data_IF_739436877439
#
_entry.id   IF_739436877439
#
_cell.length_a   1.000
_cell.length_b   1.000
_cell.length_c   1.000
_cell.angle_alpha   90.00
_cell.angle_beta   90.00
_cell.angle_gamma   90.00
#
_symmetry.space_group_name_H-M   'P 1'
#
loop_
_entity.id
_entity.type
_entity.pdbx_description
1 polymer ?
#
# COMPACT_ATOMS: atom_id res chain seq x y z
N UNK A 1 13.98 20.59 -16.00
CA UNK A 1 13.67 19.43 -15.45
C UNK A 1 12.42 19.12 -14.50
N UNK A 2 11.32 19.16 -15.18
CA UNK A 2 10.25 19.63 -14.18
C UNK A 2 9.32 18.67 -15.29
N UNK A 3 9.43 18.74 -16.41
CA UNK A 3 8.27 18.43 -17.65
C UNK A 3 8.65 16.57 -17.43
N UNK A 4 9.83 16.15 -17.21
CA UNK A 4 9.98 14.51 -17.44
C UNK A 4 9.94 13.89 -16.32
N UNK A 5 9.64 14.84 -14.78
CA UNK A 5 9.56 14.52 -13.85
C UNK A 5 7.28 14.39 -13.40
N UNK A 6 6.80 14.92 -14.16
CA UNK A 6 5.68 15.22 -14.19
C UNK A 6 5.07 14.29 -14.66
N UNK A 7 5.68 14.21 -16.36
CA UNK A 7 5.09 12.64 -16.79
C UNK A 7 5.80 11.31 -16.21
N UNK A 8 6.06 11.17 -15.58
CA UNK A 8 6.76 9.78 -14.58
C UNK A 8 5.53 9.63 -13.70
N UNK A 9 5.47 10.85 -12.83
CA UNK A 9 4.31 10.96 -12.07
C UNK A 9 3.14 10.68 -12.41
N UNK A 10 2.57 10.99 -13.87
CA UNK A 10 1.24 10.36 -14.32
C UNK A 10 1.47 9.36 -14.77
N UNK A 11 2.61 8.58 -15.26
CA UNK A 11 2.55 7.20 -15.72
C UNK A 11 2.54 6.13 -14.65
N UNK A 12 3.11 6.34 -13.23
CA UNK A 12 3.00 6.10 -12.12
C UNK A 12 1.44 5.86 -11.48
N UNK A 13 0.39 7.16 -11.38
CA UNK A 13 -0.38 7.02 -11.30
C UNK A 13 -1.67 6.20 -12.19
N UNK A 14 -1.43 6.23 -13.04
CA UNK A 14 -2.06 5.44 -14.28
C UNK A 14 -1.58 4.03 -14.01
N UNK A 15 -0.64 3.78 -13.33
CA UNK A 15 -0.62 2.41 -13.24
C UNK A 15 -1.30 1.84 -12.11
N UNK A 16 -1.31 2.89 -11.10
CA UNK A 16 -1.92 2.39 -9.70
C UNK A 16 -3.20 2.43 -9.83
N UNK A 17 -4.12 3.25 -10.38
CA UNK A 17 -5.22 2.92 -10.75
C UNK A 17 -5.69 1.76 -11.45
N UNK A 18 -4.97 1.24 -12.75
CA UNK A 18 -4.83 0.15 -12.91
C UNK A 18 -5.47 -1.02 -12.21
N UNK A 19 -4.21 -0.91 -11.19
CA UNK A 19 -3.94 -1.93 -9.97
C UNK A 19 -4.95 -2.19 -9.35
N UNK A 20 -5.69 -0.66 -8.67
CA UNK A 20 -6.48 -0.98 -7.75
C UNK A 20 -7.79 -1.49 -8.83
N UNK A 21 -7.87 -1.56 -9.87
CA UNK A 21 -9.60 -1.67 -10.33
C UNK A 21 -9.23 -3.10 -10.62
N UNK A 22 -8.09 -3.67 -11.50
CA UNK A 22 -7.91 -4.94 -11.02
C UNK A 22 -7.93 -5.47 -9.93
N UNK A 23 -7.91 -5.11 -8.56
CA UNK A 23 -7.73 -5.54 -7.52
C UNK A 23 -9.16 -5.53 -7.26
N UNK A 24 -9.87 -4.39 -6.85
CA UNK A 24 -11.34 -4.73 -6.73
C UNK A 24 -11.95 -5.59 -7.39
N UNK A 25 -11.78 -6.10 -8.98
CA UNK A 25 -12.09 -6.78 -9.48
C UNK A 25 -12.05 -8.61 -9.24
N UNK A 26 -10.78 -9.13 -8.70
CA UNK A 26 -10.59 -9.95 -7.89
C UNK A 26 -11.17 -9.89 -6.90
N UNK A 27 -10.93 -8.86 -5.75
CA UNK A 27 -12.06 -9.05 -4.69
C UNK A 27 -13.39 -9.63 -4.49
N UNK A 28 -13.97 -8.62 -5.45
CA UNK A 28 -15.58 -9.54 -5.72
C UNK A 28 -15.55 -10.52 -6.06
N UNK A 29 -14.93 -10.93 -7.14
CA UNK A 29 -15.36 -12.67 -8.31
C UNK A 29 -14.45 -13.60 -7.43
N UNK A 30 -13.15 -13.70 -6.54
CA UNK A 30 -12.89 -14.57 -5.93
C UNK A 30 -12.37 -14.69 -4.75
N UNK A 31 -13.28 -14.01 -3.52
CA UNK A 31 -12.96 -13.73 -1.90
C UNK A 31 -12.46 -14.82 -1.26
N UNK A 32 -12.65 -15.89 -1.81
CA UNK A 32 -12.11 -17.08 -1.10
C UNK A 32 -10.30 -16.98 -1.10
N UNK A 33 -10.17 -17.02 -2.91
CA UNK A 33 -8.77 -17.12 -3.03
C UNK A 33 -7.84 -15.70 -2.97
N UNK A 34 -8.45 -14.66 -2.92
CA UNK A 34 -7.74 -13.58 -2.46
C UNK A 34 -7.46 -13.67 -0.86
N UNK A 35 -8.30 -13.92 0.13
CA UNK A 35 -7.96 -14.22 2.00
C UNK A 35 -6.49 -15.36 1.42
N UNK A 36 -6.57 -16.04 1.26
CA UNK A 36 -5.43 -16.91 0.65
C UNK A 36 -4.42 -16.36 0.31
N UNK A 37 -4.40 -15.10 -0.38
CA UNK A 37 -3.15 -14.81 -1.08
C UNK A 37 -2.78 -13.43 0.63
N UNK A 38 -3.72 -13.05 1.06
CA UNK A 38 -3.35 -12.60 2.21
C UNK A 38 -2.85 -13.02 3.27
N UNK A 39 -3.36 -14.50 3.70
CA UNK A 39 -2.66 -15.06 4.67
C UNK A 39 -1.30 -15.55 4.20
N UNK A 40 -0.62 -16.16 3.39
CA UNK A 40 0.50 -16.13 1.75
C UNK A 40 1.52 -14.59 2.51
N UNK A 41 0.73 -13.72 2.71
CA UNK A 41 1.61 -12.51 2.56
C UNK A 41 1.85 -12.12 4.09
N UNK A 42 0.63 -12.43 5.08
CA UNK A 42 1.34 -12.19 6.02
C UNK A 42 2.24 -13.24 6.77
N UNK A 43 2.24 -14.54 6.01
CA UNK A 43 3.48 -15.63 6.40
C UNK A 43 4.87 -15.15 5.93
N UNK A 44 4.71 -14.93 4.66
CA UNK A 44 5.94 -14.26 4.54
C UNK A 44 6.78 -13.01 5.18
N UNK A 45 5.54 -12.73 6.09
CA UNK A 45 6.18 -11.29 6.89
C UNK A 45 6.48 -11.79 7.90
N UNK A 46 6.17 -13.19 8.75
CA UNK A 46 6.83 -14.34 9.64
C UNK A 46 5.83 -14.17 10.54
N UNK A 47 4.41 -14.19 10.29
CA UNK A 47 3.75 -14.64 11.02
C UNK A 47 3.48 -16.38 10.94
N UNK A 48 3.04 -16.81 12.15
CA UNK A 48 2.47 -18.61 11.87
C UNK A 48 1.39 -18.47 11.19
N UNK A 49 0.91 -19.22 10.60
CA UNK A 49 -0.30 -19.61 9.23
C UNK A 49 -1.48 -19.27 10.56
N UNK A 50 -1.63 -19.83 11.31
CA UNK A 50 -2.96 -19.79 12.49
C UNK A 50 -3.03 -17.78 12.36
N UNK A 51 -2.47 -17.23 12.48
CA UNK A 51 -2.08 -15.74 13.25
C UNK A 51 -2.30 -15.23 11.99
N UNK A 52 -2.01 -15.12 10.58
CA UNK A 52 -1.66 -15.16 9.56
C UNK A 52 -3.26 -14.83 8.99
N UNK A 53 -3.88 -15.74 9.26
CA UNK A 53 -5.38 -16.62 8.70
C UNK A 53 -6.16 -15.67 9.79
N UNK A 54 -5.80 -15.32 10.89
CA UNK A 54 -6.64 -14.61 11.94
C UNK A 54 -6.99 -13.18 11.17
N UNK A 55 -5.58 -12.66 11.37
CA UNK A 55 -4.67 -11.15 10.83
C UNK A 55 -5.54 -11.07 9.69
N UNK A 56 -5.97 -12.15 8.73
CA UNK A 56 -6.20 -11.72 7.30
C UNK A 56 -7.93 -11.68 7.43
N UNK A 57 -8.71 -12.30 8.40
CA UNK A 57 -9.96 -12.49 8.55
C UNK A 57 -10.12 -10.99 8.99
N UNK A 58 -9.82 -10.48 10.32
CA UNK A 58 -10.12 -9.33 10.64
C UNK A 58 -9.98 -7.98 10.07
N UNK A 59 -9.07 -8.02 9.54
CA UNK A 59 -8.68 -7.09 8.58
C UNK A 59 -9.34 -7.08 7.27
N UNK A 60 -10.08 -8.19 6.54
CA UNK A 60 -11.13 -8.04 5.49
C UNK A 60 -12.46 -8.05 5.91
N UNK A 61 -12.90 -7.91 7.39
CA UNK A 61 -13.81 -7.88 7.72
C UNK A 61 -13.91 -6.44 8.14
N UNK A 62 -13.30 -5.75 8.43
CA UNK A 62 -12.89 -4.07 8.63
C UNK A 62 -13.20 -4.00 7.51
N UNK A 63 -11.90 -3.95 6.60
CA UNK A 63 -12.28 -3.39 4.93
C UNK A 63 -11.56 -3.93 4.16
N UNK A 64 -12.20 -5.37 3.48
CA UNK A 64 -11.65 -5.52 2.46
C UNK A 64 -10.54 -5.52 1.59
N UNK A 65 -10.83 -4.06 1.00
CA UNK A 65 -10.32 -3.03 0.34
C UNK A 65 -9.24 -2.43 0.74
N UNK A 66 -9.09 -2.20 1.63
CA UNK A 66 -8.01 -1.62 2.57
C UNK A 66 -6.77 -2.69 3.04
N UNK A 67 -7.35 -3.59 3.18
CA UNK A 67 -6.50 -4.98 3.62
C UNK A 67 -5.46 -5.30 2.40
N UNK A 68 -6.35 -5.65 1.56
CA UNK A 68 -5.71 -6.25 0.14
C UNK A 68 -4.92 -5.01 -0.38
N UNK A 69 -5.16 -3.76 -0.32
CA UNK A 69 -4.71 -2.77 -1.10
C UNK A 69 -3.32 -2.41 -0.19
N UNK A 70 -3.37 -2.41 1.30
CA UNK A 70 -2.28 -2.41 1.87
C UNK A 70 -1.02 -3.21 1.77
N UNK A 71 -1.79 -4.78 1.96
CA UNK A 71 -0.59 -5.91 1.78
C UNK A 71 -0.06 -6.32 0.44
N UNK A 72 -0.37 -5.88 -0.80
CA UNK A 72 -0.29 -6.52 -1.97
C UNK A 72 -0.07 -5.08 -2.61
N UNK A 73 -0.32 -4.04 -2.77
CA UNK A 73 0.14 -3.05 -3.15
C UNK A 73 0.83 -1.66 -2.54
N UNK A 74 0.98 -2.07 -1.46
CA UNK A 74 1.25 -1.43 -0.72
C UNK A 74 0.46 0.33 -0.63
N UNK A 75 -0.53 -0.06 -1.00
CA UNK A 75 -0.89 1.40 -1.39
C UNK A 75 -1.94 1.68 -0.52
N UNK A 76 -1.98 3.24 0.47
CA UNK A 76 -2.93 3.22 1.34
C UNK A 76 -4.03 3.87 1.02
N UNK A 77 -4.85 3.04 0.80
CA UNK A 77 -6.10 4.13 -0.16
C UNK A 77 -7.00 5.63 0.27
N UNK A 78 -6.40 5.35 1.45
CA UNK A 78 -7.01 7.38 2.14
C UNK A 78 -5.47 8.28 1.95
N UNK A 79 -4.47 7.44 1.32
CA UNK A 79 -3.43 8.18 1.18
C UNK A 79 -3.03 7.69 -0.72
N UNK A 80 -3.84 8.02 -1.21
CA UNK A 80 -3.67 8.55 -2.76
C UNK A 80 -2.80 9.34 -3.07
N UNK A 81 -1.55 8.97 -2.93
CA UNK A 81 -0.20 9.92 -3.02
C UNK A 81 -0.54 11.69 -3.52
N UNK A 82 -0.92 12.28 -2.74
CA UNK A 82 -1.11 13.91 -2.88
C UNK A 82 0.93 14.33 -3.10
N UNK A 83 1.58 14.10 -4.20
CA UNK A 83 3.37 14.86 -3.86
C UNK A 83 3.40 15.76 -3.07
N UNK A 84 2.56 16.51 -2.61
CA UNK A 84 3.25 17.69 -1.99
C UNK A 84 3.38 16.93 -0.62
N UNK A 85 2.97 16.17 0.01
CA UNK A 85 3.70 15.22 1.45
C UNK A 85 4.25 14.68 1.56
N UNK A 86 4.84 14.20 0.62
CA UNK A 86 6.56 13.46 0.44
C UNK A 86 7.56 14.12 0.23
N UNK A 87 7.50 15.84 0.02
CA UNK A 87 8.59 16.02 -0.26
C UNK A 87 8.59 17.37 1.47
N UNK A 88 7.91 17.42 2.26
CA UNK A 88 7.94 17.96 3.33
C UNK A 88 8.35 16.92 4.26
N UNK A 89 8.08 15.99 4.76
CA UNK A 89 8.26 14.79 5.30
C UNK A 89 10.12 14.62 5.24
N UNK A 90 10.58 14.83 4.24
CA UNK A 90 12.17 14.79 3.68
C UNK A 90 12.86 15.83 4.32
N UNK A 91 12.30 16.72 4.59
CA UNK A 91 12.60 18.09 4.88
C UNK A 91 12.47 18.28 6.10
N UNK A 92 11.72 17.84 6.93
CA UNK A 92 11.59 17.96 8.41
C UNK A 92 12.87 16.47 9.34
N UNK A 93 12.69 15.60 8.31
CA UNK A 93 14.15 14.38 9.00
C UNK A 93 15.50 15.09 8.67
N UNK A 94 15.44 15.71 7.48
CA UNK A 94 16.96 16.11 7.51
C UNK A 94 17.35 17.69 8.25
N UNK A 95 16.35 18.06 9.04
CA UNK A 95 16.51 19.43 9.90
C UNK A 95 16.90 18.55 10.86
N UNK A 96 15.71 17.63 11.58
CA UNK A 96 16.23 17.10 12.60
C UNK A 96 17.78 16.07 12.62
N UNK A 97 17.94 15.31 11.75
CA UNK A 97 19.01 14.98 11.51
C UNK A 97 20.60 15.84 11.71
N UNK A 98 20.16 17.04 11.57
CA UNK A 98 21.35 18.22 11.21
C UNK A 98 21.40 18.95 13.02
N UNK A 99 20.10 18.82 13.74
CA UNK A 99 20.36 19.85 14.72
C UNK A 99 20.69 18.19 16.04
N UNK A 100 20.84 17.31 15.76
CA UNK A 100 21.35 15.82 16.63
C UNK A 100 23.37 15.69 16.94
N UNK A 101 23.92 16.13 15.43
CA UNK A 101 25.02 16.46 14.97
C UNK A 101 26.05 16.79 15.01
N UNK A 102 25.36 17.92 16.35
CA UNK A 102 26.33 19.37 16.76
C UNK A 102 26.61 18.50 18.35
#
# INVERSE_FOLDING_TARGET
MAVGEYVSVSSQRDTEKALIEKERHEINNNPEEELKELVSIYEKEGLSKETALLVAKEFTAHDVHAAHFHAELGINPNNLTNPLHASCASAIAFLFLQFVSR
#
